data_IF_067694495083
#
_entry.id   IF_067694495083
#
_cell.length_a   1.000
_cell.length_b   1.000
_cell.length_c   1.000
_cell.angle_alpha   90.00
_cell.angle_beta   90.00
_cell.angle_gamma   90.00
#
_symmetry.space_group_name_H-M   'P 1'
#
loop_
_entity.id
_entity.type
_entity.pdbx_description
1 polymer ?
#
# COMPACT_ATOMS: atom_id res chain seq x y z
N UNK A 1 30.75 -34.57 14.86
CA UNK A 1 29.84 -33.98 14.67
C UNK A 1 29.32 -32.38 13.91
N UNK A 2 29.00 -32.89 12.76
CA UNK A 2 29.09 -31.36 12.06
C UNK A 2 27.78 -31.27 11.37
N UNK A 3 26.36 -30.66 11.97
CA UNK A 3 25.50 -30.36 11.39
C UNK A 3 25.69 -29.26 10.46
N UNK A 4 25.72 -29.58 9.04
CA UNK A 4 25.92 -28.81 8.36
C UNK A 4 24.44 -28.03 7.77
N UNK A 5 23.74 -27.90 8.30
CA UNK A 5 22.48 -26.91 8.31
C UNK A 5 22.52 -25.82 7.49
N UNK A 6 22.69 -26.12 6.26
CA UNK A 6 22.32 -25.31 4.88
C UNK A 6 22.00 -24.04 5.48
N UNK A 7 22.12 -22.95 5.58
CA UNK A 7 22.00 -21.31 5.64
C UNK A 7 20.79 -21.29 4.98
N UNK A 8 19.14 -21.32 5.67
CA UNK A 8 18.06 -20.72 5.05
C UNK A 8 18.14 -19.52 4.57
N UNK A 9 18.16 -18.68 3.26
CA UNK A 9 17.68 -17.66 3.10
C UNK A 9 16.81 -16.95 2.61
N UNK A 10 15.89 -16.17 3.12
CA UNK A 10 14.36 -15.95 2.85
C UNK A 10 14.90 -14.20 2.03
N UNK A 11 14.13 -14.20 0.49
CA UNK A 11 14.18 -12.35 -0.33
C UNK A 11 12.91 -12.00 -0.10
N UNK A 12 13.11 -10.92 0.21
CA UNK A 12 11.21 -10.48 0.32
C UNK A 12 11.48 -9.09 -0.84
N UNK A 13 10.73 -9.56 -1.48
CA UNK A 13 10.80 -8.54 -2.97
C UNK A 13 9.32 -7.32 -2.13
N UNK A 14 9.58 -6.15 -2.65
CA UNK A 14 9.05 -4.96 -1.56
C UNK A 14 7.93 -4.29 -2.99
N UNK A 15 6.91 -4.35 -2.62
CA UNK A 15 6.18 -3.29 -4.03
C UNK A 15 5.21 -3.04 -3.52
N UNK A 16 4.34 -1.61 -4.13
CA UNK A 16 3.27 -1.32 -3.43
C UNK A 16 2.03 -1.96 -3.83
N UNK A 17 2.08 -3.25 -4.26
CA UNK A 17 0.60 -4.08 -4.43
C UNK A 17 0.16 -3.47 -5.83
N UNK A 18 -0.90 -3.91 -5.58
CA UNK A 18 -2.36 -3.53 -6.26
C UNK A 18 -3.79 -4.24 -6.50
N UNK A 19 -4.58 -3.42 -6.78
CA UNK A 19 -5.73 -4.07 -6.61
C UNK A 19 -6.01 -5.34 -7.50
N UNK A 20 -6.71 -5.80 -6.46
CA UNK A 20 -7.16 -7.83 -7.38
C UNK A 20 -8.90 -7.66 -8.34
N UNK A 21 -9.32 -6.50 -7.89
CA UNK A 21 -10.46 -6.01 -9.22
C UNK A 21 -10.76 -4.65 -8.87
N UNK A 22 -12.10 -4.44 -9.69
CA UNK A 22 -12.23 -3.36 -9.89
C UNK A 22 -12.95 -2.61 -8.57
N UNK A 23 -13.77 -3.33 -7.50
CA UNK A 23 -13.94 -2.95 -6.11
C UNK A 23 -13.09 -2.59 -5.15
N UNK A 24 -11.79 -3.10 -5.59
CA UNK A 24 -10.41 -3.13 -4.31
C UNK A 24 -9.77 -1.73 -4.99
N UNK A 25 -10.09 -1.07 -6.45
CA UNK A 25 -9.49 -0.21 -6.52
C UNK A 25 -9.78 1.04 -5.81
N UNK A 26 -10.88 1.28 -5.46
CA UNK A 26 -11.14 3.09 -4.25
C UNK A 26 -10.05 2.57 -2.52
N UNK A 27 -10.70 0.91 -2.31
CA UNK A 27 -10.02 1.18 -1.11
C UNK A 27 -7.89 1.00 -0.95
N UNK A 28 -7.93 0.33 -2.51
CA UNK A 28 -6.37 0.52 -2.30
C UNK A 28 -5.90 2.01 -2.64
N UNK A 29 -6.21 2.95 -3.46
CA UNK A 29 -6.19 4.27 -3.57
C UNK A 29 -6.01 5.30 -2.46
N UNK A 30 -7.35 4.51 -1.63
CA UNK A 30 -7.45 5.41 -0.47
C UNK A 30 -6.13 5.27 0.65
N UNK A 31 -5.68 3.62 0.99
CA UNK A 31 -4.59 3.58 1.66
C UNK A 31 -3.37 4.53 0.47
N UNK A 32 -2.74 4.06 -0.38
CA UNK A 32 -1.98 4.76 -1.18
C UNK A 32 -1.63 6.29 -0.77
N UNK A 33 -3.05 6.55 -0.70
CA UNK A 33 -2.61 8.36 -0.51
C UNK A 33 -3.00 8.72 0.75
N UNK A 34 -3.28 7.97 1.69
CA UNK A 34 -3.25 8.06 2.82
C UNK A 34 -2.06 7.56 3.64
N UNK A 35 -0.95 7.48 2.97
CA UNK A 35 0.55 7.26 3.49
C UNK A 35 1.45 8.37 3.79
N UNK A 36 1.90 8.92 4.52
CA UNK A 36 2.70 10.05 4.87
C UNK A 36 3.79 9.94 4.06
N UNK A 37 4.30 8.82 3.68
CA UNK A 37 5.63 8.57 2.75
C UNK A 37 5.10 9.16 1.49
N UNK A 38 3.85 9.03 0.89
CA UNK A 38 2.96 9.78 -0.27
C UNK A 38 3.00 10.72 -0.25
N UNK A 39 1.92 11.54 0.90
CA UNK A 39 1.73 12.53 0.73
C UNK A 39 2.09 13.01 2.44
N UNK A 40 2.73 14.00 2.55
CA UNK A 40 3.42 14.83 3.18
C UNK A 40 2.76 15.81 4.09
N UNK A 41 1.24 15.38 4.71
CA UNK A 41 0.43 16.13 5.67
C UNK A 41 -0.10 15.86 6.67
N UNK A 42 -0.25 16.61 7.78
CA UNK A 42 -0.95 15.89 9.14
C UNK A 42 -2.19 15.70 8.86
N UNK A 43 -2.69 14.68 9.76
CA UNK A 43 -4.05 14.39 9.94
C UNK A 43 -4.63 16.12 10.59
N UNK A 44 -6.07 16.02 10.12
CA UNK A 44 -7.20 15.43 9.75
C UNK A 44 -6.95 15.85 7.92
N UNK A 45 -5.98 16.56 7.26
CA UNK A 45 -6.47 17.36 6.25
C UNK A 45 -5.80 15.77 4.76
N UNK A 46 -4.72 15.16 5.68
CA UNK A 46 -4.17 14.19 4.71
C UNK A 46 -5.33 13.20 4.54
N UNK A 47 -5.75 12.54 5.54
CA UNK A 47 -7.76 11.62 5.60
C UNK A 47 -8.05 11.91 4.62
N UNK A 48 -8.66 13.72 4.59
CA UNK A 48 -9.85 14.07 3.62
C UNK A 48 -9.42 13.89 2.37
N UNK A 49 -8.00 14.21 1.87
CA UNK A 49 -7.45 14.34 0.49
C UNK A 49 -7.96 13.02 0.06
N UNK A 50 -7.19 12.06 1.20
CA UNK A 50 -7.19 10.48 0.76
C UNK A 50 -8.08 10.26 0.25
N UNK A 51 -9.34 10.24 0.81
CA UNK A 51 -10.96 10.06 0.51
C UNK A 51 -11.17 10.82 -0.57
N UNK A 52 -11.20 11.84 -1.17
CA UNK A 52 -11.42 12.69 -2.27
C UNK A 52 -10.78 11.92 -3.39
N UNK A 53 -9.75 11.87 -3.12
CA UNK A 53 -8.80 11.58 -3.94
C UNK A 53 -9.19 9.97 -4.71
N UNK A 54 -9.82 8.82 -3.87
CA UNK A 54 -9.94 7.60 -3.95
C UNK A 54 -10.85 7.53 -4.72
N UNK A 55 -12.31 8.22 -4.09
CA UNK A 55 -13.80 8.65 -4.67
C UNK A 55 -13.20 8.36 -6.39
N UNK A 56 -12.81 10.01 -6.31
CA UNK A 56 -12.67 10.98 -7.83
C UNK A 56 -12.11 10.29 -9.11
N UNK A 57 -11.16 9.09 -8.62
CA UNK A 57 -10.29 8.27 -9.33
C UNK A 57 -10.34 6.95 -9.54
N UNK A 58 -11.32 6.42 -8.40
CA UNK A 58 -12.35 4.80 -8.61
C UNK A 58 -13.03 4.55 -10.11
N UNK A 59 -12.73 3.96 -11.04
CA UNK A 59 -14.10 3.80 -11.81
C UNK A 59 -15.12 3.76 -11.53
N UNK A 60 -15.73 3.93 -12.31
CA UNK A 60 -17.91 3.30 -12.01
C UNK A 60 -17.85 2.31 -12.46
#
# INVERSE_FOLDING_TARGET
MSDNARRKVAIVLFNLGGPDGPDAVQPFLFNLFNDPAIIRLPNPLRWLIAKIISSRRAPV
#
